data_IF_366994894147
#
_entry.id   IF_366994894147
#
_cell.length_a   1.000
_cell.length_b   1.000
_cell.length_c   1.000
_cell.angle_alpha   90.00
_cell.angle_beta   90.00
_cell.angle_gamma   90.00
#
_symmetry.space_group_name_H-M   'P 1'
#
loop_
_entity.id
_entity.type
_entity.pdbx_description
1 polymer ?
#
# COMPACT_ATOMS: atom_id res chain seq x y z
N UNK A 1 -1.53 12.81 6.03
CA UNK A 1 -2.16 11.51 6.14
C UNK A 1 -1.51 10.52 4.82
N UNK A 2 -1.40 9.03 5.30
CA UNK A 2 -1.04 7.90 4.37
C UNK A 2 -1.62 7.69 3.27
N UNK A 3 -0.65 7.57 2.15
CA UNK A 3 -1.66 6.81 0.79
C UNK A 3 -1.66 5.41 0.88
N UNK A 4 -2.74 4.63 1.10
CA UNK A 4 -3.07 3.07 1.76
C UNK A 4 -3.41 2.27 0.45
N UNK A 5 -4.02 2.99 -0.65
CA UNK A 5 -5.01 2.38 -1.70
C UNK A 5 -6.25 2.01 -0.85
N UNK A 6 -6.64 2.70 0.26
CA UNK A 6 -7.83 2.30 1.37
C UNK A 6 -7.72 0.96 1.43
N UNK A 7 -6.53 0.25 1.46
CA UNK A 7 -6.30 -1.17 2.50
C UNK A 7 -5.60 -1.30 3.41
N UNK A 8 -5.22 0.02 4.12
CA UNK A 8 -4.76 0.26 5.84
C UNK A 8 -5.59 1.33 6.23
N UNK A 9 -5.45 1.17 7.27
CA UNK A 9 -6.36 2.12 8.28
C UNK A 9 -5.50 2.85 9.20
N UNK A 10 -4.26 2.09 9.48
CA UNK A 10 -3.15 2.65 10.23
C UNK A 10 -1.49 2.80 9.38
N UNK A 11 -0.88 3.68 9.27
CA UNK A 11 0.46 3.64 8.86
C UNK A 11 1.48 4.49 10.16
N UNK A 12 2.66 4.09 10.08
CA UNK A 12 4.08 4.59 10.60
C UNK A 12 4.97 5.58 10.15
N UNK A 13 5.54 6.74 10.45
CA UNK A 13 6.61 7.14 9.69
C UNK A 13 7.66 6.69 9.96
N UNK A 14 8.35 6.75 8.44
CA UNK A 14 9.87 5.96 8.40
C UNK A 14 10.86 7.23 7.98
N UNK A 15 11.46 7.96 8.80
CA UNK A 15 12.75 8.71 8.60
C UNK A 15 13.75 8.63 7.68
N UNK A 16 14.03 7.10 7.39
CA UNK A 16 14.85 6.87 6.22
C UNK A 16 14.13 6.32 5.01
N UNK A 17 12.80 6.57 4.96
CA UNK A 17 12.55 6.39 3.85
C UNK A 17 11.81 7.47 3.23
N UNK A 18 12.00 8.77 4.20
CA UNK A 18 11.40 10.10 4.23
C UNK A 18 12.77 10.47 2.98
N UNK A 19 14.17 10.73 4.14
CA UNK A 19 15.40 11.06 3.56
C UNK A 19 15.17 10.08 1.75
N UNK A 20 14.95 9.37 1.79
CA UNK A 20 15.47 8.20 0.60
C UNK A 20 14.60 9.23 -0.61
N UNK A 21 13.20 9.54 -0.23
CA UNK A 21 12.32 10.15 -1.10
C UNK A 21 12.49 11.52 -1.64
N UNK A 22 13.51 12.56 -1.20
CA UNK A 22 14.38 13.27 -1.47
C UNK A 22 12.90 14.25 -0.57
N UNK A 23 12.69 13.96 0.71
CA UNK A 23 12.07 14.93 1.76
C UNK A 23 10.66 15.07 1.23
N UNK A 24 10.21 13.89 0.42
CA UNK A 24 8.82 13.98 -0.32
C UNK A 24 7.80 13.18 0.84
N UNK A 25 8.00 11.82 0.84
CA UNK A 25 7.10 10.71 1.49
C UNK A 25 7.71 9.62 2.72
N UNK A 26 7.80 9.22 3.61
CA UNK A 26 8.06 8.56 4.74
C UNK A 26 6.73 7.44 5.51
N UNK A 27 5.78 7.50 4.75
CA UNK A 27 4.90 7.14 5.38
C UNK A 27 4.83 5.55 5.00
N UNK A 28 4.63 4.51 5.80
CA UNK A 28 4.58 2.98 5.32
C UNK A 28 3.68 2.26 6.11
N UNK A 29 2.49 1.87 5.26
CA UNK A 29 0.94 1.90 5.85
C UNK A 29 1.10 -0.11 6.31
N UNK A 30 0.46 0.23 7.22
CA UNK A 30 0.86 -1.56 8.41
C UNK A 30 -0.73 -2.21 8.25
N UNK A 31 -0.38 -3.75 8.37
CA UNK A 31 -1.26 -4.84 8.05
C UNK A 31 -2.38 -4.36 6.94
N UNK A 32 -1.65 -4.52 5.32
CA UNK A 32 -2.17 -4.34 4.23
C UNK A 32 -3.53 -5.34 4.23
N UNK A 33 -4.98 -4.77 4.27
CA UNK A 33 -6.14 -5.43 3.76
C UNK A 33 -6.32 -6.40 2.47
N UNK A 34 -7.31 -6.59 2.11
CA UNK A 34 -7.28 -7.12 0.52
C UNK A 34 -6.60 -7.96 -0.01
N UNK A 35 -5.86 -8.34 0.43
CA UNK A 35 -4.27 -9.37 -0.10
C UNK A 35 -3.54 -8.30 -0.39
N UNK A 36 -3.76 -7.31 -0.01
CA UNK A 36 -2.75 -6.55 -0.96
C UNK A 36 -1.19 -6.25 -0.19
N UNK A 37 -0.09 -5.49 -0.51
CA UNK A 37 0.94 -5.43 -0.28
C UNK A 37 1.85 -4.40 -0.70
N UNK A 38 3.27 -4.24 0.03
CA UNK A 38 4.04 -3.02 0.23
C UNK A 38 3.80 -1.82 0.67
N UNK A 39 4.27 -0.58 0.59
CA UNK A 39 4.62 0.07 1.62
C UNK A 39 3.14 0.80 1.30
N UNK A 40 2.44 0.94 0.25
CA UNK A 40 1.44 1.89 -0.02
C UNK A 40 0.02 0.61 0.23
N UNK A 41 0.25 -0.54 0.29
CA UNK A 41 -0.54 -1.85 -0.18
C UNK A 41 -0.93 -1.28 -1.81
N UNK A 42 -0.15 -1.00 -2.51
CA UNK A 42 0.07 -0.78 -3.56
C UNK A 42 -0.01 -2.25 -5.22
N UNK A 43 0.70 -3.76 -4.59
CA UNK A 43 0.67 -4.55 -5.42
C UNK A 43 -0.19 -5.86 -4.68
N UNK A 44 -0.56 -6.84 -4.92
CA UNK A 44 -0.94 -8.03 -4.79
C UNK A 44 0.13 -9.05 -3.74
N UNK A 45 -0.09 -9.55 -2.87
CA UNK A 45 0.48 -10.40 -2.35
C UNK A 45 0.90 -11.35 -2.97
N UNK A 46 1.96 -12.11 -2.45
CA UNK A 46 2.10 -13.26 -3.29
C UNK A 46 1.40 -14.73 -3.19
N UNK A 47 1.22 -15.10 -4.10
CA UNK A 47 -0.01 -15.99 -4.34
C UNK A 47 -2.26 -15.33 -4.98
N UNK A 48 -1.11 -14.15 -5.30
CA UNK A 48 -2.83 -13.23 -5.49
C UNK A 48 -2.56 -12.72 -6.69
N UNK A 49 -3.13 -12.54 -7.79
CA UNK A 49 -2.90 -11.78 -9.18
C UNK A 49 -3.96 -10.52 -8.71
N UNK A 50 -3.33 -9.55 -9.81
CA UNK A 50 -4.08 -8.48 -10.38
C UNK A 50 -5.41 -8.20 -11.30
N UNK A 51 -6.49 -7.76 -10.43
CA UNK A 51 -7.72 -7.70 -11.04
C UNK A 51 -7.54 -6.52 -11.77
N UNK A 52 -7.17 -6.54 -13.12
CA UNK A 52 -6.91 -5.40 -13.96
C UNK A 52 -8.36 -4.45 -14.19
N UNK A 53 -9.01 -5.31 -14.34
CA UNK A 53 -10.91 -4.55 -14.39
C UNK A 53 -11.32 -3.28 -13.32
N UNK A 54 -10.45 -3.76 -12.11
CA UNK A 54 -10.64 -3.09 -11.01
C UNK A 54 -9.85 -1.78 -10.89
N UNK A 55 -9.71 -0.60 -10.08
CA UNK A 55 -8.76 0.05 -9.32
C UNK A 55 -8.21 -0.36 -8.65
N UNK A 56 -6.62 -0.10 -8.35
CA UNK A 56 -6.00 -0.69 -7.02
C UNK A 56 -6.77 -0.53 -5.52
N UNK A 57 -7.22 0.67 -5.50
CA UNK A 57 -7.85 0.67 -4.56
C UNK A 57 -9.23 -0.52 -3.49
N UNK A 58 -10.35 -0.82 -4.82
CA UNK A 58 -11.32 -1.77 -4.54
C UNK A 58 -10.69 -2.84 -3.91
N UNK A 59 -11.75 -3.18 -2.80
CA UNK A 59 -11.73 -4.00 -1.90
C UNK A 59 -11.54 -5.72 -2.75
N UNK A 60 -11.62 -5.67 -3.87
CA UNK A 60 -11.07 -7.09 -4.45
C UNK A 60 -10.20 -6.84 -5.99
N UNK A 61 -9.39 -6.10 -5.96
CA UNK A 61 -8.62 -5.31 -6.68
C UNK A 61 -6.95 -6.95 -6.69
N UNK A 62 -7.18 -7.58 -5.91
CA UNK A 62 -6.38 -8.53 -5.70
C UNK A 62 -7.38 -9.75 -5.56
N UNK A 63 -7.10 -11.21 -6.56
CA UNK A 63 -7.85 -12.57 -6.35
C UNK A 63 -6.93 -13.58 -6.19
#
# INVERSE_FOLDING_TARGET
ACHCNLHAARCRFNMELYKLSGRRSGGVCLNCRHNTAGRHCHYCKEGYYRDMSKPISHRRACK
#
